data_IF_291457787908
#
_entry.id   IF_291457787908
#
_cell.length_a   1.000
_cell.length_b   1.000
_cell.length_c   1.000
_cell.angle_alpha   90.00
_cell.angle_beta   90.00
_cell.angle_gamma   90.00
#
_symmetry.space_group_name_H-M   'P 1'
#
loop_
_entity.id
_entity.type
_entity.pdbx_description
1 polymer ?
#
# COMPACT_ATOMS: atom_id res chain seq x y z
N UNK A 1 -9.83 -14.42 34.65
CA UNK A 1 -11.17 -13.07 34.96
C UNK A 1 -10.77 -12.01 34.02
N UNK A 2 -10.86 -11.35 33.04
CA UNK A 2 -10.26 -10.73 32.65
C UNK A 2 -10.43 -10.24 31.19
N UNK A 3 -11.83 -10.52 30.83
CA UNK A 3 -11.93 -9.74 28.76
C UNK A 3 -11.69 -8.47 29.04
N UNK A 4 -11.06 -8.18 28.47
CA UNK A 4 -11.05 -6.37 27.75
C UNK A 4 -12.08 -6.20 26.54
N UNK A 5 -13.80 -6.46 26.71
CA UNK A 5 -14.05 -6.07 25.97
C UNK A 5 -13.79 -4.33 24.77
N UNK A 6 -13.21 -4.81 23.56
CA UNK A 6 -12.97 -3.50 23.04
C UNK A 6 -14.17 -3.40 22.20
N UNK A 7 -14.85 -2.11 22.01
CA UNK A 7 -15.76 -2.03 21.08
C UNK A 7 -15.54 -2.36 19.68
N UNK A 8 -15.83 -2.34 18.95
CA UNK A 8 -15.06 -2.16 17.36
C UNK A 8 -15.79 -1.25 17.20
N UNK A 9 -14.95 -0.45 16.45
CA UNK A 9 -15.15 0.97 15.54
C UNK A 9 -16.89 0.90 14.79
N UNK A 10 -16.87 -0.42 14.57
CA UNK A 10 -18.06 -0.76 13.64
C UNK A 10 -19.46 -0.49 14.32
N UNK A 11 -19.45 -0.56 15.58
CA UNK A 11 -20.57 -0.08 16.57
C UNK A 11 -20.90 1.06 16.94
N UNK A 12 -20.10 2.38 16.26
CA UNK A 12 -20.52 3.29 16.66
C UNK A 12 -21.41 4.27 15.57
N UNK A 13 -21.31 3.25 14.39
CA UNK A 13 -22.05 4.07 13.21
C UNK A 13 -23.79 3.86 13.43
N UNK A 14 -24.57 3.37 13.75
CA UNK A 14 -25.68 3.00 14.33
C UNK A 14 -26.47 3.39 15.47
N UNK A 15 -26.12 4.67 15.86
CA UNK A 15 -26.95 5.61 16.40
C UNK A 15 -27.49 6.90 16.20
N UNK A 16 -28.03 6.23 14.59
CA UNK A 16 -28.93 7.29 13.71
C UNK A 16 -30.64 8.12 14.77
N UNK A 17 -31.12 9.01 15.24
CA UNK A 17 -32.21 8.98 16.50
C UNK A 17 -33.36 9.09 15.10
N UNK A 18 -34.00 7.44 15.29
CA UNK A 18 -35.86 7.61 14.83
C UNK A 18 -36.29 8.89 15.63
N UNK A 19 -37.15 9.71 14.63
CA UNK A 19 -37.92 10.73 15.07
C UNK A 19 -38.57 10.30 15.78
N UNK A 20 -38.98 10.85 17.21
CA UNK A 20 -39.85 10.56 17.74
C UNK A 20 -41.30 11.58 17.93
N UNK A 21 -42.76 11.54 18.04
CA UNK A 21 -43.79 12.21 17.76
C UNK A 21 -44.09 13.16 17.15
N UNK A 22 -44.99 13.16 15.88
CA UNK A 22 -45.79 14.23 15.37
C UNK A 22 -47.29 13.49 15.88
N UNK A 23 -47.34 14.49 16.72
CA UNK A 23 -48.96 14.29 17.55
C UNK A 23 -49.53 15.01 16.19
N UNK A 24 -50.95 13.86 16.21
CA UNK A 24 -51.85 14.56 15.28
C UNK A 24 -52.81 15.19 16.48
N UNK A 25 -53.01 16.37 15.68
CA UNK A 25 -54.18 17.70 16.44
C UNK A 25 -54.68 18.37 15.39
N UNK A 26 -55.40 18.44 15.32
CA UNK A 26 -56.42 19.10 14.52
C UNK A 26 -56.63 19.63 13.18
N UNK A 27 -57.68 18.53 12.42
CA UNK A 27 -59.29 18.76 11.87
C UNK A 27 -59.67 19.36 11.87
N UNK A 28 -59.52 20.74 11.28
CA UNK A 28 -59.89 21.62 10.94
C UNK A 28 -59.57 22.90 9.86
N UNK A 29 -60.98 23.65 9.02
CA UNK A 29 -59.54 24.69 8.18
C UNK A 29 -59.04 24.07 6.67
N UNK A 30 -59.74 23.41 5.81
CA UNK A 30 -58.92 23.76 4.62
C UNK A 30 -60.30 24.30 3.91
N UNK A 31 -60.94 25.31 3.93
CA UNK A 31 -61.97 25.61 3.18
C UNK A 31 -61.34 26.26 1.73
N UNK A 32 -61.54 25.96 0.73
CA UNK A 32 -61.67 26.50 -0.38
C UNK A 32 -60.09 26.98 -0.95
N UNK A 33 -59.32 26.09 -1.18
CA UNK A 33 -57.71 26.77 -1.57
C UNK A 33 -58.11 26.61 -3.22
N UNK A 34 -58.18 27.12 -4.23
CA UNK A 34 -58.30 27.00 -5.68
C UNK A 34 -56.91 26.45 -6.20
N UNK A 35 -56.73 24.90 -6.15
CA UNK A 35 -55.58 24.25 -7.20
C UNK A 35 -55.18 24.67 -8.28
N UNK A 36 -54.87 25.42 -8.94
CA UNK A 36 -54.41 25.07 -10.20
C UNK A 36 -53.26 23.83 -10.63
N UNK A 37 -54.03 22.70 -10.93
CA UNK A 37 -53.31 21.74 -11.28
C UNK A 37 -52.67 21.74 -12.81
N UNK A 38 -51.50 22.05 -13.21
CA UNK A 38 -50.53 21.97 -14.05
C UNK A 38 -50.12 20.67 -14.37
N UNK A 39 -50.90 20.35 -15.43
CA UNK A 39 -50.52 18.69 -15.87
C UNK A 39 -48.86 18.73 -16.36
N UNK A 40 -48.40 18.36 -15.78
CA UNK A 40 -46.59 18.28 -16.35
C UNK A 40 -46.81 16.75 -17.12
N UNK A 41 -46.59 17.31 -18.54
CA UNK A 41 -46.61 16.07 -18.82
C UNK A 41 -45.15 15.30 -18.73
N UNK A 42 -45.11 14.40 -18.46
CA UNK A 42 -44.07 13.53 -18.02
C UNK A 42 -43.64 12.64 -19.14
N UNK A 43 -44.16 12.98 -20.36
CA UNK A 43 -43.05 12.41 -21.55
C UNK A 43 -41.92 12.99 -22.17
N UNK A 44 -40.87 11.69 -21.06
CA UNK A 44 -39.74 11.90 -21.13
C UNK A 44 -39.81 11.34 -22.51
N UNK A 45 -39.18 12.15 -23.80
CA UNK A 45 -38.89 11.76 -25.20
C UNK A 45 -38.12 10.32 -25.34
N UNK A 46 -38.65 9.53 -26.27
CA UNK A 46 -37.50 8.15 -26.22
C UNK A 46 -35.87 8.43 -26.30
N UNK A 47 -35.63 9.69 -26.94
CA UNK A 47 -34.57 9.78 -26.94
C UNK A 47 -33.69 10.22 -26.22
N UNK A 48 -34.33 11.23 -25.08
CA UNK A 48 -33.72 11.45 -23.33
C UNK A 48 -33.80 9.99 -22.87
N UNK A 49 -34.58 9.06 -22.99
CA UNK A 49 -34.42 7.68 -21.72
C UNK A 49 -33.11 6.91 -22.13
N UNK A 50 -33.04 7.26 -23.94
CA UNK A 50 -32.03 6.27 -24.41
C UNK A 50 -30.27 7.16 -23.99
N UNK A 51 -30.49 8.41 -23.81
CA UNK A 51 -29.63 9.12 -23.58
C UNK A 51 -29.25 9.43 -22.00
N UNK A 52 -30.27 9.59 -21.33
CA UNK A 52 -30.10 9.11 -19.86
C UNK A 52 -29.28 7.79 -19.37
N UNK A 53 -29.68 6.85 -20.03
CA UNK A 53 -29.58 5.40 -19.53
C UNK A 53 -27.83 5.16 -20.33
N UNK A 54 -27.34 6.27 -21.17
CA UNK A 54 -26.00 6.04 -21.94
C UNK A 54 -25.24 6.82 -21.57
N UNK A 55 -26.10 8.00 -20.84
CA UNK A 55 -24.97 9.21 -19.48
C UNK A 55 -24.73 8.10 -18.10
N UNK A 56 -26.12 7.20 -17.67
CA UNK A 56 -25.48 6.13 -16.47
C UNK A 56 -24.88 5.49 -16.85
N UNK A 57 -24.61 4.50 -18.07
CA UNK A 57 -23.75 3.69 -18.33
C UNK A 57 -22.64 4.39 -18.68
N UNK A 58 -22.26 5.97 -18.66
CA UNK A 58 -20.60 6.01 -18.74
C UNK A 58 -20.33 6.89 -17.03
N UNK A 59 -21.31 7.13 -16.45
CA UNK A 59 -21.41 7.50 -14.91
C UNK A 59 -20.27 5.72 -14.50
N UNK A 60 -21.47 4.90 -14.59
CA UNK A 60 -20.75 3.43 -14.01
C UNK A 60 -19.34 3.54 -14.60
N UNK A 61 -19.59 3.23 -15.61
CA UNK A 61 -18.39 2.92 -16.14
C UNK A 61 -17.03 3.83 -15.41
N UNK A 62 -17.16 5.24 -15.10
CA UNK A 62 -16.26 5.88 -15.08
C UNK A 62 -15.66 5.58 -13.03
N UNK A 63 -17.21 5.32 -12.51
CA UNK A 63 -16.59 5.11 -10.97
C UNK A 63 -16.17 3.32 -10.80
N UNK A 64 -16.67 2.52 -11.78
CA UNK A 64 -15.88 1.26 -11.66
C UNK A 64 -14.16 1.72 -12.69
N UNK A 65 -14.07 1.72 -13.13
CA UNK A 65 -12.62 2.52 -13.32
C UNK A 65 -11.50 3.10 -11.89
N UNK A 66 -12.61 4.03 -11.60
CA UNK A 66 -12.32 4.74 -10.30
C UNK A 66 -12.18 3.75 -8.94
N UNK A 67 -12.93 3.08 -8.90
CA UNK A 67 -12.55 2.03 -7.73
C UNK A 67 -11.83 1.32 -8.04
N UNK A 68 -11.30 0.58 -8.87
CA UNK A 68 -10.39 -0.20 -9.21
C UNK A 68 -9.38 0.48 -9.11
N UNK A 69 -8.98 1.75 -9.69
CA UNK A 69 -7.47 2.23 -9.12
C UNK A 69 -7.60 2.68 -7.80
N UNK A 70 -8.32 2.45 -6.86
CA UNK A 70 -8.14 2.78 -5.70
C UNK A 70 -7.99 1.68 -4.72
N UNK A 71 -8.57 0.47 -5.33
CA UNK A 71 -8.07 -0.79 -4.73
C UNK A 71 -6.77 -1.26 -5.31
N UNK A 72 -6.44 -0.74 -6.54
CA UNK A 72 -4.74 -0.95 -6.82
C UNK A 72 -4.18 -0.27 -5.93
N UNK A 73 -4.36 0.63 -5.42
CA UNK A 73 -3.65 2.07 -4.72
C UNK A 73 -3.06 1.16 -3.54
N UNK A 74 -4.65 0.77 -3.01
CA UNK A 74 -4.26 0.29 -1.67
C UNK A 74 -3.64 -0.78 -1.64
N UNK A 75 -3.43 -1.73 -2.43
CA UNK A 75 -3.21 -2.98 -2.38
C UNK A 75 -1.58 -2.91 -2.84
N UNK A 76 -1.15 -1.85 -3.38
CA UNK A 76 0.75 -1.59 -3.76
C UNK A 76 1.11 -0.93 -2.65
N UNK A 77 0.30 -0.31 -1.98
CA UNK A 77 0.42 0.92 -0.59
C UNK A 77 0.57 -0.83 0.14
N UNK A 78 -0.38 -1.88 0.17
CA UNK A 78 -0.17 -3.25 1.73
C UNK A 78 1.16 -3.64 0.84
N UNK A 79 1.69 -4.33 -0.35
CA UNK A 79 2.31 -4.83 -0.32
C UNK A 79 3.68 -4.26 -0.32
N UNK A 80 4.29 -2.90 -0.10
CA UNK A 80 4.99 -1.69 0.52
C UNK A 80 5.35 -2.21 1.43
N UNK A 81 4.16 -1.71 2.84
CA UNK A 81 4.48 -1.87 3.80
C UNK A 81 4.71 -3.89 4.55
N UNK A 82 4.17 -4.87 3.72
CA UNK A 82 5.05 -6.20 3.67
C UNK A 82 6.53 -6.33 3.10
N UNK A 83 6.40 -5.72 2.77
CA UNK A 83 7.95 -5.92 1.38
C UNK A 83 9.14 -5.22 2.69
N UNK A 84 8.63 -4.02 3.25
CA UNK A 84 9.46 -3.31 4.17
C UNK A 84 9.70 -4.24 5.42
N UNK A 85 8.73 -4.76 6.22
CA UNK A 85 8.57 -5.30 7.23
C UNK A 85 9.03 -6.50 7.43
N UNK A 86 9.37 -7.31 5.88
CA UNK A 86 10.30 -8.49 5.65
C UNK A 86 11.43 -8.49 5.57
N UNK A 87 11.88 -7.18 4.45
CA UNK A 87 13.18 -6.66 4.85
C UNK A 87 13.64 -6.01 6.21
N UNK A 88 13.27 -5.43 6.99
CA UNK A 88 13.33 -4.93 8.10
C UNK A 88 13.87 -6.40 8.92
N UNK A 89 12.90 -6.99 9.43
CA UNK A 89 12.67 -8.42 10.73
C UNK A 89 13.90 -8.89 9.98
N UNK A 90 14.47 -9.30 8.86
CA UNK A 90 15.48 -10.25 8.38
C UNK A 90 17.08 -9.65 8.70
N UNK A 91 16.91 -8.07 8.91
CA UNK A 91 18.28 -7.71 9.34
C UNK A 91 19.07 -7.35 8.22
N UNK A 92 18.47 -6.38 7.20
CA UNK A 92 18.88 -6.23 5.97
C UNK A 92 19.55 -7.14 5.09
N UNK A 93 19.60 -8.22 5.13
CA UNK A 93 20.22 -9.16 4.41
C UNK A 93 20.04 -9.17 2.50
N UNK A 94 19.52 -7.80 2.08
CA UNK A 94 19.49 -7.35 0.80
C UNK A 94 18.34 -8.22 0.44
N UNK A 95 18.08 -8.36 -1.33
CA UNK A 95 17.04 -8.43 -1.59
C UNK A 95 16.31 -9.83 -1.75
N UNK A 96 17.32 -10.95 -1.57
CA UNK A 96 17.09 -12.44 -1.63
C UNK A 96 16.19 -12.81 -0.24
N UNK A 97 16.46 -11.84 1.25
CA UNK A 97 15.35 -12.20 2.59
C UNK A 97 13.70 -11.63 2.28
N UNK A 98 13.52 -10.27 1.44
CA UNK A 98 12.02 -10.09 1.04
C UNK A 98 11.73 -11.20 0.21
N UNK A 99 11.98 -12.06 -0.72
CA UNK A 99 11.89 -13.17 -1.78
C UNK A 99 11.18 -13.61 -1.19
N UNK A 100 12.26 -14.51 -0.19
CA UNK A 100 12.36 -15.77 0.55
C UNK A 100 10.76 -15.74 1.44
N UNK A 101 10.80 -14.84 2.15
CA UNK A 101 9.50 -14.64 2.81
C UNK A 101 8.44 -14.38 2.07
N UNK A 102 8.50 -13.57 0.98
CA UNK A 102 6.97 -14.06 0.07
C UNK A 102 6.58 -15.44 -0.39
N UNK A 103 7.95 -15.90 -0.43
CA UNK A 103 7.41 -17.03 -1.32
C UNK A 103 7.22 -18.01 0.31
N UNK A 104 7.84 -18.03 0.62
CA UNK A 104 7.53 -19.35 2.18
C UNK A 104 6.26 -18.52 2.79
N UNK A 105 5.39 -17.52 2.36
CA UNK A 105 4.21 -17.03 2.85
C UNK A 105 3.34 -17.06 2.00
N UNK A 106 3.57 -17.25 0.56
CA UNK A 106 2.46 -17.63 -0.41
C UNK A 106 1.83 -15.94 -0.75
N UNK A 107 3.04 -15.08 -0.98
CA UNK A 107 2.63 -13.32 -0.95
C UNK A 107 3.43 -13.73 -1.96
N UNK A 108 2.79 -13.00 -3.38
CA UNK A 108 3.27 -12.37 -4.40
C UNK A 108 3.74 -10.61 -4.60
N UNK A 109 4.87 -10.94 -4.65
CA UNK A 109 5.94 -9.94 -4.34
C UNK A 109 6.75 -9.74 -5.39
N UNK A 110 6.70 -8.70 -6.14
CA UNK A 110 7.40 -8.67 -7.31
C UNK A 110 8.83 -7.69 -7.05
N UNK A 111 9.92 -8.31 -7.92
CA UNK A 111 11.10 -8.26 -7.44
C UNK A 111 11.35 -6.77 -7.37
N UNK A 112 10.63 -5.82 -8.26
CA UNK A 112 11.03 -4.79 -8.61
C UNK A 112 10.40 -3.86 -7.15
N UNK A 113 9.08 -4.25 -6.74
CA UNK A 113 8.45 -4.05 -5.49
C UNK A 113 9.87 -4.16 -3.89
N UNK A 114 10.14 -5.05 -4.06
CA UNK A 114 11.78 -5.74 -3.38
C UNK A 114 12.94 -4.72 -3.52
N UNK A 115 13.20 -4.49 -4.85
CA UNK A 115 14.51 -3.71 -4.89
C UNK A 115 13.99 -1.69 -4.95
N UNK A 116 12.85 -1.88 -4.94
CA UNK A 116 12.65 -0.33 -4.22
C UNK A 116 12.79 -0.01 -2.90
N UNK A 117 12.33 -1.09 -2.09
CA UNK A 117 12.16 -1.04 -0.60
C UNK A 117 13.36 -0.92 -0.22
N UNK A 118 14.69 -1.39 -0.43
CA UNK A 118 15.73 -1.57 0.37
C UNK A 118 16.85 -0.80 -0.67
N UNK A 119 15.86 -0.06 -1.59
CA UNK A 119 17.02 0.98 -2.00
C UNK A 119 16.91 2.28 -1.36
N UNK A 120 15.18 2.53 -0.92
CA UNK A 120 14.84 3.63 0.02
C UNK A 120 15.41 3.31 1.71
N UNK A 121 15.85 1.98 2.11
CA UNK A 121 15.85 1.95 3.14
C UNK A 121 17.66 2.64 3.26
N UNK A 122 17.40 3.69 4.32
CA UNK A 122 18.85 4.12 4.52
C UNK A 122 19.85 3.53 5.57
N UNK A 123 19.33 2.75 6.59
CA UNK A 123 20.04 1.67 6.87
C UNK A 123 21.12 0.48 5.91
N UNK A 124 20.53 -0.03 5.11
CA UNK A 124 21.32 -0.54 3.75
C UNK A 124 22.23 0.43 3.39
N UNK A 125 22.23 1.66 3.17
CA UNK A 125 22.54 2.72 2.37
C UNK A 125 24.13 3.16 3.74
N UNK A 126 23.81 2.78 5.12
CA UNK A 126 25.18 2.96 5.23
C UNK A 126 25.65 1.80 5.82
N UNK A 127 25.12 0.78 5.86
CA UNK A 127 25.87 -0.73 5.39
C UNK A 127 26.73 -0.63 4.32
N UNK A 128 25.86 -0.64 3.53
CA UNK A 128 26.77 -0.37 1.93
C UNK A 128 28.10 0.47 1.77
N UNK A 129 27.77 1.69 2.48
CA UNK A 129 28.88 2.51 2.56
C UNK A 129 29.92 2.37 3.81
N UNK A 130 29.96 1.39 4.84
CA UNK A 130 30.53 1.21 6.02
C UNK A 130 31.75 0.20 5.09
N UNK A 131 30.92 -1.03 4.11
CA UNK A 131 31.83 -2.03 4.03
C UNK A 131 32.80 -1.38 3.07
N UNK A 132 32.47 -0.03 1.76
CA UNK A 132 32.82 0.26 0.83
C UNK A 132 33.78 0.93 1.62
N UNK A 133 34.00 1.48 2.68
CA UNK A 133 34.93 2.30 3.82
C UNK A 133 36.07 1.34 4.27
N UNK A 134 35.54 0.10 4.61
CA UNK A 134 36.38 -0.85 5.22
C UNK A 134 37.55 -1.53 4.01
N UNK A 135 36.55 -1.73 2.80
CA UNK A 135 37.16 -2.09 1.90
C UNK A 135 38.84 -1.49 1.22
N UNK A 136 38.35 0.13 1.48
CA UNK A 136 39.39 0.85 0.88
C UNK A 136 40.40 0.98 1.74
N UNK A 137 39.81 1.12 2.85
CA UNK A 137 41.11 0.69 4.06
C UNK A 137 41.90 0.13 3.92
N UNK A 138 41.56 -1.09 4.10
CA UNK A 138 42.52 -2.31 3.28
C UNK A 138 43.20 -2.73 2.80
N UNK A 139 42.69 -2.08 1.20
CA UNK A 139 43.66 -1.92 0.27
C UNK A 139 44.91 -1.07 0.54
N UNK A 140 44.73 0.19 1.37
CA UNK A 140 45.54 1.20 1.54
C UNK A 140 46.93 0.89 2.40
N UNK A 141 45.88 -0.06 3.37
CA UNK A 141 47.06 -0.54 4.58
C UNK A 141 47.77 -1.66 3.92
N UNK A 142 47.26 -2.79 2.94
CA UNK A 142 47.96 -3.57 2.13
C UNK A 142 49.00 -2.75 0.93
N UNK A 143 48.84 -1.73 0.64
CA UNK A 143 49.42 -1.09 -0.33
C UNK A 143 51.30 -0.21 0.45
N UNK A 144 50.68 0.29 1.25
CA UNK A 144 51.67 0.89 2.66
C UNK A 144 52.08 -0.36 3.27
N UNK A 145 52.12 -1.81 3.26
CA UNK A 145 52.66 -2.82 3.76
C UNK A 145 53.62 -3.34 2.78
N UNK A 146 53.22 -3.22 1.24
CA UNK A 146 53.96 -3.62 -0.02
C UNK A 146 54.96 -2.73 -0.23
N UNK A 147 54.91 -1.69 -0.09
CA UNK A 147 55.80 -0.56 0.08
C UNK A 147 56.87 -0.85 0.54
N UNK A 148 56.82 -1.52 2.18
CA UNK A 148 57.48 -1.43 3.83
C UNK A 148 58.83 -2.94 3.33
N UNK A 149 58.00 -3.98 2.31
CA UNK A 149 59.39 -5.04 2.27
C UNK A 149 59.41 -5.06 0.99
N UNK A 150 60.39 -4.57 -0.07
CA UNK A 150 60.78 -5.22 -0.79
C UNK A 150 62.17 -6.65 -0.83
N UNK A 151 61.40 -8.09 -1.58
CA UNK A 151 62.43 -9.32 -1.49
C UNK A 151 62.04 -10.11 -0.17
N UNK A 152 60.93 -10.75 0.07
CA UNK A 152 60.91 -12.26 -0.02
C UNK A 152 60.36 -12.96 -0.74
N UNK A 153 60.67 -13.36 -1.90
CA UNK A 153 59.78 -14.83 -2.74
C UNK A 153 59.88 -15.94 -1.77
N UNK A 154 58.71 -16.34 -1.39
CA UNK A 154 58.56 -18.07 -1.15
C UNK A 154 56.91 -18.46 -1.90
N UNK A 155 56.95 -19.57 -2.09
CA UNK A 155 55.61 -20.18 -2.87
C UNK A 155 54.46 -20.64 -2.63
N UNK A 156 53.50 -20.57 -2.75
CA UNK A 156 52.38 -21.59 -2.97
C UNK A 156 51.33 -21.68 -2.51
N UNK A 157 49.91 -22.02 -2.81
CA UNK A 157 48.83 -22.61 -2.55
C UNK A 157 48.58 -21.99 -0.96
N UNK A 158 47.43 -21.76 -0.58
CA UNK A 158 46.04 -22.23 -1.38
C UNK A 158 45.21 -21.07 -0.57
N UNK A 159 43.44 -20.65 -1.24
CA UNK A 159 42.72 -20.20 -0.30
C UNK A 159 41.72 -19.87 -1.18
N UNK A 160 40.69 -20.92 -1.55
CA UNK A 160 39.90 -20.78 -2.67
C UNK A 160 38.69 -21.61 -1.82
N UNK A 161 38.37 -20.87 -0.39
CA UNK A 161 37.10 -21.01 0.29
C UNK A 161 36.70 -20.28 0.65
N UNK A 162 36.45 -18.91 0.31
CA UNK A 162 35.65 -17.41 1.40
C UNK A 162 35.14 -16.96 0.30
N UNK A 163 34.09 -17.52 -0.75
CA UNK A 163 33.26 -16.24 -1.40
C UNK A 163 31.52 -16.86 -1.64
N UNK A 164 31.30 -17.56 -0.41
CA UNK A 164 29.75 -17.75 -0.53
C UNK A 164 28.87 -17.61 0.90
N UNK A 165 28.93 -16.40 1.72
CA UNK A 165 28.04 -16.29 2.39
C UNK A 165 27.72 -14.79 2.52
#
# INVERSE_FOLDING_TARGET
MGNPSRPGILEVIIDWPESKDFGTSSEEEIENLVIKVHRIDSHVPESWAAEEHQNNQQVDRAAKIGVAQVDLDWQHKGELLIVWWAHDTSGHQGRNAPYRWAHDQGVDLTMDTIAQAIHECETCTAIKQAKQFVTVWARLANDKMTDALPHLSLQGEEEQSLRDL
#
